data_IF_696431769903
#
_entry.id   IF_696431769903
#
_cell.length_a   1.000
_cell.length_b   1.000
_cell.length_c   1.000
_cell.angle_alpha   90.00
_cell.angle_beta   90.00
_cell.angle_gamma   90.00
#
_symmetry.space_group_name_H-M   'P 1'
#
loop_
_entity.id
_entity.type
_entity.pdbx_description
1 polymer ?
#
# COMPACT_ATOMS: atom_id res chain seq x y z
N UNK A 1 21.42 12.22 8.31
CA UNK A 1 22.43 10.77 8.91
C UNK A 1 20.79 9.34 8.95
N UNK A 2 20.49 8.85 7.92
CA UNK A 2 19.73 7.80 8.16
C UNK A 2 19.97 6.85 9.09
N UNK A 3 18.19 6.65 9.75
CA UNK A 3 18.68 5.46 10.95
C UNK A 3 17.99 4.69 10.16
N UNK A 4 19.12 3.47 9.71
CA UNK A 4 18.12 2.39 9.31
C UNK A 4 17.96 1.39 10.71
N UNK A 5 16.45 1.84 10.29
CA UNK A 5 15.57 0.89 11.26
C UNK A 5 15.69 -1.44 10.68
N UNK A 6 16.11 -1.40 11.97
CA UNK A 6 16.33 -3.38 11.63
C UNK A 6 14.92 -3.55 12.50
N UNK A 7 14.51 -3.96 11.03
CA UNK A 7 12.91 -4.64 11.32
C UNK A 7 13.07 -6.16 11.82
N UNK A 8 12.36 -6.79 12.28
CA UNK A 8 12.72 -8.32 12.91
C UNK A 8 12.62 -8.72 11.46
N UNK A 9 13.98 -9.86 11.42
CA UNK A 9 14.22 -10.61 10.61
C UNK A 9 13.83 -11.15 9.76
N UNK A 10 14.02 -10.25 8.10
CA UNK A 10 14.28 -9.95 7.25
C UNK A 10 12.45 -9.47 6.25
N UNK A 11 11.63 -8.83 7.71
CA UNK A 11 9.98 -8.33 7.02
C UNK A 11 10.01 -6.69 6.90
N UNK A 12 9.97 -5.56 5.95
CA UNK A 12 10.16 -5.06 6.15
C UNK A 12 9.17 -3.80 5.04
N UNK A 13 8.86 -2.66 5.09
CA UNK A 13 8.20 -1.76 4.54
C UNK A 13 9.19 -0.64 3.94
N UNK A 14 8.89 -0.38 2.33
CA UNK A 14 9.93 0.02 1.90
C UNK A 14 8.94 1.34 1.23
N UNK A 15 9.22 2.35 1.21
CA UNK A 15 7.81 3.73 0.99
C UNK A 15 8.68 4.37 -0.70
N UNK A 16 7.54 3.78 -1.30
CA UNK A 16 7.81 4.26 -2.92
C UNK A 16 7.42 5.32 -3.68
N UNK A 17 5.81 5.94 -3.11
CA UNK A 17 5.01 7.12 -3.15
C UNK A 17 4.31 7.81 -2.70
N UNK A 18 4.00 9.01 -2.95
CA UNK A 18 2.89 9.49 -1.94
C UNK A 18 1.33 9.46 -2.22
N UNK A 19 0.83 9.21 -1.17
CA UNK A 19 -0.54 8.64 -1.18
C UNK A 19 -1.74 9.89 -1.87
N UNK A 20 -1.35 11.04 -1.45
CA UNK A 20 -2.03 12.17 -1.01
C UNK A 20 -1.15 13.35 -1.03
N UNK A 21 -1.30 15.00 -1.11
CA UNK A 21 -0.93 15.66 -0.80
C UNK A 21 -0.69 16.17 0.62
N UNK A 22 -1.93 15.31 1.60
CA UNK A 22 -1.56 15.74 3.13
C UNK A 22 -0.65 14.72 3.57
N UNK A 23 0.20 13.90 2.89
CA UNK A 23 1.28 13.05 3.53
C UNK A 23 1.46 11.37 3.38
N UNK A 24 0.04 11.18 2.95
CA UNK A 24 -0.40 9.93 2.96
C UNK A 24 0.66 8.85 2.01
N UNK A 25 1.45 7.79 2.25
CA UNK A 25 1.94 7.44 1.59
C UNK A 25 2.17 6.10 1.01
N UNK A 26 2.42 5.14 -0.01
CA UNK A 26 2.36 4.11 -0.18
C UNK A 26 3.93 3.25 -0.04
N UNK A 27 3.96 2.22 0.29
CA UNK A 27 4.76 1.32 1.00
C UNK A 27 4.96 -0.13 0.34
N UNK A 28 5.52 -0.97 -0.21
CA UNK A 28 5.64 -1.86 -0.28
C UNK A 28 6.21 -2.89 0.45
N UNK A 29 5.29 -3.81 0.86
CA UNK A 29 5.37 -4.79 2.10
C UNK A 29 6.06 -6.11 1.62
N UNK A 30 7.44 -6.33 2.29
CA UNK A 30 8.29 -7.18 2.27
C UNK A 30 7.64 -8.13 3.57
N UNK A 31 6.53 -8.94 3.31
CA UNK A 31 5.83 -9.97 4.09
C UNK A 31 6.64 -11.51 4.30
N UNK A 32 7.09 -11.78 3.03
CA UNK A 32 7.68 -12.91 2.61
C UNK A 32 9.22 -12.86 1.69
N UNK A 33 9.36 -14.22 1.25
CA UNK A 33 10.69 -13.97 0.47
C UNK A 33 10.68 -14.12 -1.14
N UNK A 34 9.51 -13.84 -1.08
CA UNK A 34 9.48 -13.72 -2.95
C UNK A 34 10.66 -12.28 -3.86
N UNK A 35 10.57 -12.85 -4.66
CA UNK A 35 11.98 -12.24 -5.42
C UNK A 35 11.41 -11.25 -6.34
N UNK A 36 10.09 -11.37 -6.78
CA UNK A 36 9.62 -10.07 -7.41
C UNK A 36 8.63 -9.30 -6.83
N UNK A 37 9.35 -7.98 -6.31
CA UNK A 37 8.66 -7.03 -5.49
C UNK A 37 7.43 -5.96 -6.01
N UNK A 38 6.81 -6.24 -7.61
CA UNK A 38 5.83 -6.05 -7.77
C UNK A 38 4.56 -6.55 -7.32
N UNK A 39 4.86 -7.97 -6.67
CA UNK A 39 3.61 -8.81 -6.32
C UNK A 39 3.66 -8.98 -4.65
N UNK A 40 4.49 -7.79 -4.22
CA UNK A 40 4.33 -7.65 -2.91
C UNK A 40 3.41 -6.63 -2.41
N UNK A 41 2.51 -6.97 -1.12
CA UNK A 41 1.31 -6.38 -0.83
C UNK A 41 2.16 -4.74 -0.79
N UNK A 42 1.10 -3.73 -0.98
CA UNK A 42 0.90 -2.50 -0.92
C UNK A 42 0.49 -2.54 0.05
N UNK A 43 1.27 -0.88 1.01
CA UNK A 43 0.52 -1.11 2.45
C UNK A 43 0.28 1.10 2.20
N UNK A 44 -0.98 1.33 2.63
CA UNK A 44 -0.68 2.79 3.03
C UNK A 44 -0.79 2.74 4.31
N UNK A 45 -0.10 4.31 4.22
CA UNK A 45 0.49 5.05 4.99
C UNK A 45 -0.59 6.05 5.44
N UNK A 46 -1.08 6.30 6.20
CA UNK A 46 -2.49 7.27 6.66
C UNK A 46 -1.50 8.51 7.50
N UNK A 47 -1.80 9.82 7.20
CA UNK A 47 -0.97 10.90 7.60
C UNK A 47 -1.97 11.13 8.97
N UNK A 48 -3.29 10.40 9.07
CA UNK A 48 -4.23 10.67 10.51
C UNK A 48 -3.45 9.19 11.11
N UNK A 49 -2.79 8.40 10.59
CA UNK A 49 -2.12 6.92 11.46
C UNK A 49 -2.75 5.95 11.23
N UNK A 50 -3.66 5.80 10.12
CA UNK A 50 -4.40 4.99 9.61
C UNK A 50 -3.20 3.96 8.81
N UNK A 51 -3.60 2.92 8.86
CA UNK A 51 -2.00 1.73 8.32
C UNK A 51 -3.33 0.53 7.64
N UNK A 52 -3.70 -0.06 6.57
CA UNK A 52 -4.33 -1.00 5.55
C UNK A 52 -3.56 -1.53 4.74
N UNK A 53 -3.59 -3.00 4.21
CA UNK A 53 -2.79 -3.40 2.84
C UNK A 53 -4.29 -2.95 1.85
N UNK A 54 -3.71 -2.00 1.38
CA UNK A 54 -4.53 -1.60 -0.27
C UNK A 54 -5.02 -2.46 -1.37
N UNK A 55 -3.80 -3.16 -1.71
CA UNK A 55 -3.08 -4.36 -2.61
C UNK A 55 -2.56 -5.00 -2.56
N UNK A 56 -2.69 -6.89 -3.38
CA UNK A 56 -1.69 -7.68 -2.82
C UNK A 56 -0.83 -7.48 -4.10
N UNK A 57 -0.67 -6.34 -4.59
CA UNK A 57 0.95 -6.08 -5.65
C UNK A 57 0.26 -4.89 -6.25
N UNK A 58 0.80 -4.60 -7.26
CA UNK A 58 1.32 -3.38 -8.39
C UNK A 58 -0.18 -2.96 -9.29
N UNK A 59 -0.23 -4.28 -9.69
CA UNK A 59 -1.02 -4.51 -10.66
C UNK A 59 -2.50 -4.22 -9.98
N UNK A 60 -2.47 -4.45 -8.60
CA UNK A 60 -3.81 -4.30 -7.71
C UNK A 60 -4.12 -2.67 -7.66
N UNK A 61 -2.82 -1.76 -7.42
CA UNK A 61 -2.72 -0.85 -7.08
C UNK A 61 -3.04 -0.25 -8.03
N UNK A 62 -3.00 -0.18 -9.39
CA UNK A 62 -3.22 0.49 -10.46
C UNK A 62 -4.30 0.34 -10.62
N UNK A 63 -4.90 -0.37 -10.89
CA UNK A 63 -6.61 -0.63 -10.85
C UNK A 63 -6.83 -0.29 -9.75
N UNK A 64 -6.89 -0.07 -8.22
CA UNK A 64 -7.38 0.89 -7.39
C UNK A 64 -6.81 2.12 -7.79
N UNK A 65 -6.09 2.62 -7.84
CA UNK A 65 -5.57 4.44 -8.79
C UNK A 65 -6.84 4.31 -9.58
N UNK A 66 -7.56 3.39 -10.90
CA UNK A 66 -7.95 3.77 -11.69
C UNK A 66 -9.94 3.88 -11.27
N UNK A 67 -9.66 3.68 -10.05
CA UNK A 67 -11.39 4.06 -9.55
C UNK A 67 -11.81 5.40 -9.69
N UNK A 68 -13.42 5.31 -9.75
CA UNK A 68 -13.61 6.74 -9.99
C UNK A 68 -14.06 7.35 -8.31
N UNK A 69 -13.34 8.53 -7.96
CA UNK A 69 -12.95 8.76 -6.83
C UNK A 69 -15.09 9.01 -6.25
N UNK A 70 -15.32 8.84 -5.54
CA UNK A 70 -16.77 9.15 -4.60
C UNK A 70 -17.30 10.09 -4.97
N UNK A 71 -16.36 11.42 -4.80
CA UNK A 71 -16.40 12.97 -4.41
C UNK A 71 -15.84 13.54 -5.77
N UNK A 72 -17.09 13.94 -6.55
CA UNK A 72 -16.11 14.74 -7.98
C UNK A 72 -15.40 15.61 -7.81
N UNK A 73 -15.12 15.95 -6.58
CA UNK A 73 -13.83 17.11 -6.53
C UNK A 73 -12.75 16.75 -6.17
N UNK A 74 -12.72 14.99 -5.73
CA UNK A 74 -11.91 14.53 -5.95
C UNK A 74 -10.98 14.21 -7.50
N UNK A 75 -11.93 14.29 -8.29
CA UNK A 75 -11.37 13.97 -9.60
C UNK A 75 -10.18 14.35 -10.56
N UNK A 76 -9.43 13.64 -10.03
CA UNK A 76 -7.81 13.79 -11.09
C UNK A 76 -8.27 14.45 -12.28
N UNK A 77 -7.51 15.12 -13.04
CA UNK A 77 -6.92 15.30 -14.09
C UNK A 77 -6.55 14.40 -15.00
N UNK A 78 -6.70 14.01 -16.04
CA UNK A 78 -5.46 12.82 -16.87
C UNK A 78 -6.00 11.43 -16.68
N UNK A 79 -7.62 11.36 -16.05
CA UNK A 79 -7.98 10.07 -15.43
C UNK A 79 -7.97 9.29 -17.07
N UNK A 80 -8.81 9.61 -18.19
CA UNK A 80 -8.64 8.75 -19.22
C UNK A 80 -7.70 8.45 -20.35
N UNK A 81 -6.27 9.45 -20.09
CA UNK A 81 -5.24 9.26 -20.44
C UNK A 81 -4.94 7.70 -19.32
N UNK A 82 -4.64 7.63 -18.48
CA UNK A 82 -4.72 6.75 -17.36
C UNK A 82 -4.99 5.62 -17.91
N UNK A 83 -6.16 5.59 -17.55
CA UNK A 83 -7.13 4.21 -18.35
C UNK A 83 -6.78 3.57 -19.71
N UNK A 84 -6.66 4.79 -20.59
CA UNK A 84 -6.08 4.16 -21.72
C UNK A 84 -4.38 3.44 -21.44
N UNK A 85 -3.39 4.44 -21.27
CA UNK A 85 -2.52 3.59 -20.94
C UNK A 85 -2.27 1.86 -19.80
N UNK A 86 -3.18 2.19 -18.46
CA UNK A 86 -3.69 1.08 -18.04
C UNK A 86 -3.34 -0.30 -18.89
N UNK A 87 -4.38 -0.29 -19.73
CA UNK A 87 -5.48 -0.91 -20.68
C UNK A 87 -4.24 -1.66 -21.60
N UNK A 88 -3.50 -0.10 -22.30
CA UNK A 88 -2.80 -0.95 -23.42
C UNK A 88 -1.03 -1.60 -22.83
N UNK A 89 -0.42 -1.02 -21.60
CA UNK A 89 0.27 -1.70 -21.04
C UNK A 89 0.20 -2.87 -20.28
N UNK A 90 -0.48 -3.11 -18.96
CA UNK A 90 -0.81 -4.32 -18.28
C UNK A 90 -2.25 -5.00 -18.67
N UNK A 91 -3.12 -4.63 -19.93
CA UNK A 91 -4.67 -5.30 -20.15
C UNK A 91 -5.80 -5.21 -19.05
N UNK A 92 -5.47 -3.57 -18.23
CA UNK A 92 -6.22 -4.38 -17.08
C UNK A 92 -7.32 -3.00 -17.45
N UNK A 93 -8.29 -3.62 -16.56
CA UNK A 93 -9.49 -2.19 -16.31
C UNK A 93 -9.68 -1.63 -15.21
N UNK A 94 -10.45 -0.58 -14.48
CA UNK A 94 -10.29 -0.49 -13.15
C UNK A 94 -11.61 -1.22 -12.53
N UNK A 95 -11.39 -1.31 -11.48
CA UNK A 95 -12.75 -2.17 -10.43
C UNK A 95 -13.93 -1.33 -10.70
N UNK A 96 -14.82 -1.84 -10.18
CA UNK A 96 -16.77 -1.50 -9.71
C UNK A 96 -16.23 -0.66 -8.83
N UNK A 97 -15.73 -0.87 -7.84
CA UNK A 97 -15.41 -0.24 -6.52
C UNK A 97 -14.02 -0.34 -5.85
N UNK A 98 -13.99 0.33 -5.40
CA UNK A 98 -12.35 0.27 -4.30
C UNK A 98 -12.14 -1.17 -3.69
N UNK A 99 -13.50 -1.06 -2.87
CA UNK A 99 -13.74 -2.26 -1.76
C UNK A 99 -13.52 -3.77 -2.79
N UNK A 100 -13.35 -3.72 -4.03
CA UNK A 100 -13.02 -4.89 -5.09
C UNK A 100 -11.75 -5.63 -5.13
N UNK A 101 -10.75 -4.53 -4.41
CA UNK A 101 -9.37 -4.57 -4.29
C UNK A 101 -9.01 -4.50 -2.89
N UNK A 102 -9.47 -3.55 -1.99
CA UNK A 102 -8.84 -3.63 -0.77
C UNK A 102 -9.75 -4.54 0.49
N UNK A 103 -10.88 -4.99 0.10
CA UNK A 103 -10.87 -6.27 0.52
C UNK A 103 -10.33 -7.47 0.93
N UNK A 104 -10.09 -8.23 -0.51
CA UNK A 104 -9.46 -9.29 -0.62
C UNK A 104 -8.33 -9.17 -0.39
N UNK A 105 -7.18 -7.84 -0.11
CA UNK A 105 -6.37 -8.00 0.09
C UNK A 105 -6.01 -7.89 1.91
N UNK A 106 -7.15 -7.27 2.46
CA UNK A 106 -7.16 -7.43 3.94
C UNK A 106 -7.54 -8.56 4.30
N UNK A 107 -8.36 -9.55 3.91
CA UNK A 107 -8.75 -10.77 4.59
C UNK A 107 -7.39 -11.23 4.12
N UNK A 108 -7.07 -11.84 2.99
CA UNK A 108 -5.33 -12.58 3.09
C UNK A 108 -4.74 -11.73 4.08
N UNK A 109 -4.02 -10.49 4.32
CA UNK A 109 -3.53 -10.34 4.66
C UNK A 109 -3.07 -9.70 6.33
N UNK A 110 -4.67 -8.90 6.43
CA UNK A 110 -4.44 -8.17 7.16
C UNK A 110 -4.21 -9.11 8.99
N UNK A 111 -4.68 -10.24 9.44
CA UNK A 111 -4.05 -10.83 10.38
C UNK A 111 -2.59 -10.82 10.43
N UNK A 112 -1.58 -11.14 9.62
CA UNK A 112 -0.13 -11.36 9.20
C UNK A 112 -0.09 -9.62 9.55
N UNK A 113 -0.16 -8.75 8.99
CA UNK A 113 -0.11 -7.53 9.25
C UNK A 113 -0.37 -6.62 10.52
N UNK A 114 -1.20 -6.96 10.86
CA UNK A 114 -1.48 -6.92 12.53
C UNK A 114 -0.68 -7.18 13.52
N UNK A 115 0.05 -8.53 13.14
CA UNK A 115 1.00 -9.10 14.04
C UNK A 115 2.17 -8.62 14.03
N UNK A 116 2.84 -8.41 12.59
CA UNK A 116 3.95 -7.35 12.25
C UNK A 116 3.76 -6.03 12.91
N UNK A 117 2.84 -4.97 12.74
CA UNK A 117 2.66 -3.80 12.91
C UNK A 117 2.92 -3.64 14.55
N UNK A 118 2.37 -4.91 15.51
CA UNK A 118 2.54 -4.94 16.60
C UNK A 118 3.85 -5.73 17.29
N UNK A 119 4.77 -5.88 16.40
CA UNK A 119 5.97 -6.53 16.33
C UNK A 119 6.61 -5.01 16.42
N UNK A 120 6.60 -4.31 15.44
CA UNK A 120 7.35 -3.43 15.14
C UNK A 120 6.93 -2.06 16.20
N UNK A 121 5.98 -2.14 16.37
CA UNK A 121 5.62 -1.00 17.59
C UNK A 121 6.31 -1.17 19.60
N UNK A 122 6.20 -2.59 19.64
CA UNK A 122 6.55 -3.15 20.12
C UNK A 122 8.44 -2.80 20.77
N UNK A 123 8.79 -3.02 19.73
CA UNK A 123 10.18 -2.97 19.51
C UNK A 123 10.38 -1.99 19.52
N UNK A 124 9.91 -0.77 18.85
CA UNK A 124 9.94 0.94 18.76
C UNK A 124 9.73 1.36 20.91
N UNK A 125 9.13 0.60 21.39
CA UNK A 125 8.85 0.96 22.71
C UNK A 125 9.77 0.66 23.44
N UNK A 126 10.70 -0.57 23.47
CA UNK A 126 11.54 -1.37 23.96
C UNK A 126 13.18 -0.44 24.25
N UNK A 127 13.35 0.30 23.18
CA UNK A 127 14.18 1.26 22.43
C UNK A 127 14.28 2.71 23.23
N UNK A 128 13.13 2.68 23.94
CA UNK A 128 13.07 4.38 24.32
C UNK A 128 12.71 4.49 25.97
N UNK A 129 12.94 3.55 26.43
CA UNK A 129 12.86 3.40 27.82
C UNK A 129 14.32 2.75 28.06
N UNK A 130 15.41 4.16 28.90
CA UNK A 130 16.07 3.66 29.43
C UNK A 130 16.16 2.77 30.94
#
# INVERSE_FOLDING_TARGET
MSIGQQSPSGQGAGQFAYATSSGSYYALWRCDDRADLATLPVILFGDEGDLSVDARGLRELFRLLACEPEDPEDRRPGRQEYLTWLNQNFGLTPPDHADDITWPAMDEYGRRFADWVRLATRSAIDITLP
#
